data_IF_991816556239
#
_entry.id   IF_991816556239
#
_cell.length_a   1.000
_cell.length_b   1.000
_cell.length_c   1.000
_cell.angle_alpha   90.00
_cell.angle_beta   90.00
_cell.angle_gamma   90.00
#
_symmetry.space_group_name_H-M   'P 1'
#
loop_
_entity.id
_entity.type
_entity.pdbx_description
1 polymer ?
#
# COMPACT_ATOMS: atom_id res chain seq x y z
N UNK A 1 11.87 7.92 2.72
CA UNK A 1 10.64 7.77 2.65
C UNK A 1 9.76 6.41 2.09
N UNK A 2 8.24 6.53 2.00
CA UNK A 2 7.85 5.08 1.73
C UNK A 2 6.05 5.59 1.47
N UNK A 3 5.81 5.02 -0.24
CA UNK A 3 4.61 5.37 -0.35
C UNK A 3 4.21 3.96 -0.63
N UNK A 4 3.04 3.40 0.05
CA UNK A 4 2.06 2.60 -0.09
C UNK A 4 0.85 3.19 -0.35
N UNK A 5 -0.15 2.10 -1.19
CA UNK A 5 -1.73 2.20 -1.55
C UNK A 5 -2.49 1.10 -1.30
N UNK A 6 -3.46 1.18 -0.64
CA UNK A 6 -4.44 -0.10 -1.23
C UNK A 6 -5.87 0.66 -1.30
N UNK A 7 -6.48 -0.07 -2.20
CA UNK A 7 -7.67 0.23 -3.21
C UNK A 7 -8.62 -0.72 -2.61
N UNK A 8 -10.13 -0.03 -1.97
CA UNK A 8 -10.85 -1.74 -2.01
C UNK A 8 -11.73 -1.26 -3.37
N UNK A 9 -11.99 -2.08 -4.37
CA UNK A 9 -12.90 -1.48 -5.29
C UNK A 9 -14.07 -2.56 -5.22
N UNK A 10 -15.03 -2.83 -6.44
CA UNK A 10 -15.66 -3.43 -6.01
C UNK A 10 -15.81 -4.84 -6.36
N UNK A 11 -14.76 -5.56 -7.10
CA UNK A 11 -14.09 -6.40 -7.71
C UNK A 11 -13.57 -7.37 -7.47
N UNK A 12 -12.31 -6.13 -6.75
CA UNK A 12 -11.39 -6.64 -5.98
C UNK A 12 -10.67 -5.56 -5.00
N UNK A 13 -9.57 -5.94 -4.47
CA UNK A 13 -8.58 -5.03 -4.02
C UNK A 13 -7.58 -4.84 -5.27
N UNK A 14 -6.58 -3.65 -4.25
CA UNK A 14 -5.60 -3.51 -5.50
C UNK A 14 -4.59 -2.98 -4.40
N UNK A 15 -3.25 -3.53 -3.91
CA UNK A 15 -1.90 -3.15 -2.91
C UNK A 15 -1.21 -2.63 -4.60
N UNK A 16 -0.27 -1.58 -4.40
CA UNK A 16 0.91 -0.66 -4.42
C UNK A 16 2.02 -0.26 -3.82
N UNK A 17 3.03 -0.68 -3.48
CA UNK A 17 3.97 0.03 -2.62
C UNK A 17 5.65 0.06 -3.73
N UNK A 18 5.98 1.13 -2.90
CA UNK A 18 7.89 1.45 -3.68
C UNK A 18 8.30 0.42 -3.18
N UNK A 19 10.02 0.15 -3.60
CA UNK A 19 10.88 -0.73 -2.79
C UNK A 19 12.01 -0.16 -2.36
N UNK A 20 12.12 1.12 -2.81
CA UNK A 20 12.83 2.28 -2.09
C UNK A 20 13.67 2.20 -0.76
N UNK A 21 14.39 2.32 0.14
CA UNK A 21 14.92 2.03 1.36
C UNK A 21 16.04 3.17 1.28
N UNK A 22 15.80 4.54 1.63
CA UNK A 22 17.26 4.76 1.99
C UNK A 22 17.52 4.95 3.46
N UNK A 23 18.99 5.07 3.53
CA UNK A 23 19.22 5.48 5.16
C UNK A 23 20.54 6.09 5.31
N UNK A 24 20.03 7.77 5.04
CA UNK A 24 21.37 8.53 5.30
C UNK A 24 21.00 9.02 3.40
N UNK A 25 21.75 9.97 3.03
CA UNK A 25 21.80 10.98 1.51
C UNK A 25 22.16 9.64 0.77
N UNK A 26 23.06 8.64 0.99
CA UNK A 26 23.59 8.03 -0.25
C UNK A 26 23.40 5.73 -0.03
N UNK A 27 23.18 5.58 0.84
CA UNK A 27 23.04 4.45 1.40
C UNK A 27 21.16 4.16 0.61
N UNK A 28 21.03 3.83 -0.55
CA UNK A 28 20.13 3.63 -1.33
C UNK A 28 19.93 1.98 -1.27
N UNK A 29 18.70 1.30 -0.83
CA UNK A 29 18.93 -0.22 -0.92
C UNK A 29 17.19 -0.54 -1.27
N UNK A 30 17.02 -1.84 -1.83
CA UNK A 30 15.82 -2.65 -2.21
C UNK A 30 15.23 -2.93 -1.38
N UNK A 31 14.39 -3.31 -0.84
CA UNK A 31 13.38 -3.73 0.03
C UNK A 31 12.03 -4.03 -0.39
N UNK A 32 11.07 -5.08 -0.89
CA UNK A 32 9.88 -5.24 -0.73
C UNK A 32 9.72 -5.02 0.39
N UNK A 33 8.70 -4.62 0.71
CA UNK A 33 7.46 -3.88 1.52
C UNK A 33 6.46 -4.70 1.21
N UNK A 34 6.04 -5.16 0.57
CA UNK A 34 4.63 -6.35 0.62
C UNK A 34 5.18 -7.79 0.95
N UNK A 35 4.12 -8.47 1.95
CA UNK A 35 3.70 -9.85 2.26
C UNK A 35 2.82 -10.16 1.09
N UNK A 36 2.92 -11.44 1.00
CA UNK A 36 1.42 -11.84 0.55
C UNK A 36 1.30 -13.07 1.15
N UNK A 37 -0.13 -13.45 1.52
CA UNK A 37 -0.36 -14.64 1.93
C UNK A 37 -1.91 -15.19 1.57
N UNK A 38 -1.27 -16.49 0.73
CA UNK A 38 -2.52 -16.99 -0.46
C UNK A 38 -2.57 -18.24 -0.12
N UNK A 39 -3.68 -18.91 0.77
CA UNK A 39 -3.63 -20.20 1.17
C UNK A 39 -5.41 -20.44 1.05
N UNK A 40 -5.70 -21.49 0.04
CA UNK A 40 -6.71 -22.11 0.09
C UNK A 40 -8.13 -21.22 0.02
N UNK A 41 -8.29 -20.95 0.88
CA UNK A 41 -9.92 -20.15 1.78
C UNK A 41 -9.34 -18.86 2.01
N UNK A 42 -8.19 -18.16 1.59
CA UNK A 42 -7.94 -17.01 2.21
C UNK A 42 -6.83 -16.30 1.29
N UNK A 43 -6.81 -15.11 1.54
CA UNK A 43 -5.60 -14.62 0.52
C UNK A 43 -5.61 -12.91 1.31
N UNK A 44 -4.53 -12.66 1.99
CA UNK A 44 -4.02 -11.60 3.04
C UNK A 44 -2.63 -10.95 1.96
N UNK A 45 -2.87 -9.58 1.44
CA UNK A 45 -1.65 -8.71 1.40
C UNK A 45 -1.53 -7.67 2.29
N UNK A 46 -0.23 -7.90 2.37
CA UNK A 46 0.44 -6.92 4.10
C UNK A 46 1.31 -5.44 2.88
N UNK A 47 1.16 -4.55 3.36
CA UNK A 47 2.53 -3.66 3.04
C UNK A 47 2.44 -2.88 4.04
N UNK A 48 4.08 -2.51 4.43
CA UNK A 48 4.37 -1.33 5.48
C UNK A 48 5.17 -0.56 5.24
N UNK A 49 5.25 0.75 6.20
CA UNK A 49 6.22 1.59 5.76
C UNK A 49 6.25 2.14 7.58
N UNK A 50 7.51 3.20 7.54
CA UNK A 50 8.29 3.13 8.87
C UNK A 50 9.58 2.18 8.69
N UNK A 51 9.83 1.94 10.26
CA UNK A 51 11.20 1.51 10.80
C UNK A 51 11.14 -0.10 9.80
N UNK A 52 12.56 -0.42 9.18
CA UNK A 52 12.40 -1.29 8.02
C UNK A 52 12.81 -2.78 9.28
N UNK A 53 13.62 -2.08 10.18
CA UNK A 53 13.67 -3.45 11.07
C UNK A 53 12.63 -4.32 11.80
N UNK A 54 11.61 -2.78 12.09
CA UNK A 54 10.56 -4.13 12.77
C UNK A 54 10.00 -4.51 11.81
N UNK A 55 9.30 -3.90 10.48
CA UNK A 55 8.88 -4.51 9.47
C UNK A 55 9.15 -5.76 9.10
N UNK A 56 10.33 -6.08 9.16
CA UNK A 56 11.01 -7.18 8.88
C UNK A 56 10.71 -8.23 9.77
N UNK A 57 11.27 -7.78 11.14
CA UNK A 57 10.67 -8.52 12.24
C UNK A 57 9.66 -9.14 12.06
N UNK A 58 8.26 -8.20 12.40
CA UNK A 58 6.59 -8.32 12.06
C UNK A 58 6.66 -9.19 10.96
N UNK A 59 6.88 -9.33 9.32
CA UNK A 59 7.04 -10.41 8.59
C UNK A 59 7.68 -11.61 8.78
N UNK A 60 8.89 -11.95 9.62
CA UNK A 60 9.57 -12.90 10.33
C UNK A 60 8.36 -13.69 11.30
N UNK A 61 8.11 -13.06 12.09
CA UNK A 61 7.13 -13.66 13.50
C UNK A 61 5.93 -13.97 12.54
N UNK A 62 5.18 -13.40 11.51
CA UNK A 62 4.27 -14.05 10.44
C UNK A 62 4.75 -15.65 10.18
N UNK A 63 5.81 -15.50 9.58
CA UNK A 63 6.46 -17.02 9.06
C UNK A 63 6.84 -17.81 9.73
N UNK A 64 7.27 -17.55 11.05
CA UNK A 64 7.43 -18.28 12.09
C UNK A 64 5.88 -19.34 12.89
N UNK A 65 4.96 -17.90 13.10
CA UNK A 65 3.42 -18.30 13.51
C UNK A 65 3.00 -19.15 12.47
N UNK A 66 3.10 -18.98 11.30
CA UNK A 66 2.49 -19.88 10.23
C UNK A 66 3.24 -21.36 10.05
N UNK A 67 4.30 -21.44 10.49
CA UNK A 67 5.22 -22.23 10.49
C UNK A 67 4.66 -23.41 11.63
N UNK A 68 5.15 -22.72 12.53
CA UNK A 68 4.42 -23.26 14.04
C UNK A 68 3.33 -24.04 13.95
N UNK A 69 2.47 -23.69 13.33
CA UNK A 69 1.02 -24.27 13.32
C UNK A 69 0.23 -24.27 14.43
N UNK A 70 0.53 -23.44 15.30
CA UNK A 70 -0.05 -23.13 16.60
C UNK A 70 0.09 -21.60 17.11
N UNK A 71 -1.34 -21.28 17.77
CA UNK A 71 -1.73 -20.01 18.54
C UNK A 71 -2.45 -19.37 17.08
N UNK A 72 -2.68 -17.99 17.54
CA UNK A 72 -3.14 -17.01 16.75
C UNK A 72 -2.05 -16.71 15.23
N UNK A 73 -2.38 -17.04 14.03
CA UNK A 73 -1.91 -16.60 12.99
C UNK A 73 -2.23 -16.35 11.74
N UNK A 74 -2.10 -15.93 10.76
CA UNK A 74 -2.79 -15.86 9.15
C UNK A 74 -3.91 -16.77 9.28
N UNK A 75 -3.77 -17.73 9.11
CA UNK A 75 -4.51 -19.48 8.56
C UNK A 75 -5.69 -19.48 9.98
N UNK A 76 -5.46 -18.92 11.32
CA UNK A 76 -6.04 -19.55 12.36
C UNK A 76 -7.14 -18.29 12.86
N UNK A 77 -6.77 -16.90 12.05
CA UNK A 77 -7.90 -15.83 12.25
C UNK A 77 -8.96 -16.05 11.68
N UNK A 78 -10.41 -15.69 12.63
CA UNK A 78 -11.86 -16.33 11.81
C UNK A 78 -12.06 -14.84 10.73
N UNK A 79 -11.52 -14.09 11.19
CA UNK A 79 -11.94 -12.86 10.09
C UNK A 79 -10.80 -11.40 9.91
N UNK A 80 -10.51 -10.92 9.38
CA UNK A 80 -9.93 -9.78 8.93
C UNK A 80 -9.29 -8.65 10.05
N UNK A 81 -10.78 -8.59 11.07
CA UNK A 81 -10.31 -8.37 12.14
C UNK A 81 -9.54 -8.34 13.21
N UNK A 82 -9.76 -9.59 13.11
CA UNK A 82 -8.77 -10.77 14.16
C UNK A 82 -7.23 -10.34 13.42
N UNK A 83 -7.12 -10.51 12.11
CA UNK A 83 -5.88 -10.22 11.11
C UNK A 83 -5.21 -9.01 11.50
N UNK A 84 -6.00 -7.90 11.55
CA UNK A 84 -5.65 -6.45 11.48
C UNK A 84 -5.13 -6.49 12.98
N UNK A 85 -6.09 -6.82 14.37
CA UNK A 85 -5.80 -7.17 15.83
C UNK A 85 -4.53 -8.01 15.78
N UNK A 86 -3.72 -9.22 15.26
CA UNK A 86 -2.92 -10.10 15.16
C UNK A 86 -1.42 -8.77 14.59
N UNK A 87 -1.45 -8.46 13.43
CA UNK A 87 -0.53 -7.59 13.10
C UNK A 87 -0.24 -6.03 13.89
N UNK A 88 -1.37 -5.77 14.38
CA UNK A 88 -0.97 -4.65 15.49
C UNK A 88 -0.34 -5.21 16.77
N UNK A 89 -0.71 -6.32 17.35
CA UNK A 89 0.27 -7.54 18.60
C UNK A 89 1.75 -7.07 17.95
N UNK A 90 1.78 -7.92 16.96
CA UNK A 90 2.97 -8.30 17.12
C UNK A 90 3.97 -7.11 16.22
N UNK A 91 3.15 -5.92 15.66
CA UNK A 91 4.00 -4.67 15.74
C UNK A 91 4.41 -3.81 16.81
N UNK A 92 3.85 -3.92 17.79
CA UNK A 92 4.08 -3.61 19.23
C UNK A 92 5.01 -4.49 19.74
N UNK A 93 4.67 -5.41 20.06
CA UNK A 93 6.20 -6.62 20.58
C UNK A 93 7.58 -6.22 19.48
N UNK A 94 7.56 -5.99 18.16
CA UNK A 94 8.18 -5.59 17.69
C UNK A 94 9.21 -4.53 17.99
N UNK A 95 8.51 -3.54 17.99
CA UNK A 95 8.86 -2.05 17.86
C UNK A 95 9.63 -1.41 19.19
N UNK A 96 9.58 -1.95 20.33
CA UNK A 96 10.00 -1.70 21.53
C UNK A 96 11.78 -2.52 21.21
N UNK A 97 12.78 -1.28 21.64
CA UNK A 97 14.02 -1.68 21.23
C UNK A 97 14.39 -2.69 22.51
N UNK A 98 15.17 -3.31 22.25
CA UNK A 98 15.94 -4.61 22.62
C UNK A 98 17.14 -3.87 23.60
N UNK A 99 16.77 -3.63 25.01
CA UNK A 99 17.87 -3.23 26.05
C UNK A 99 17.74 -2.09 26.18
N UNK A 100 16.58 -1.25 26.13
CA UNK A 100 17.01 0.16 26.48
C UNK A 100 15.71 1.09 27.38
N UNK A 101 15.71 1.35 28.39
CA UNK A 101 14.52 1.55 29.38
C UNK A 101 13.98 2.32 28.51
N UNK A 102 12.31 2.48 29.15
CA UNK A 102 11.33 2.62 27.63
C UNK A 102 10.80 3.93 27.77
N UNK A 103 11.38 5.05 27.99
CA UNK A 103 11.36 6.20 27.12
C UNK A 103 11.88 6.43 25.96
N UNK A 104 12.42 5.42 25.24
CA UNK A 104 12.36 6.17 24.24
C UNK A 104 11.92 5.75 22.83
N UNK A 105 11.77 6.66 22.05
CA UNK A 105 11.19 6.55 20.64
C UNK A 105 10.76 5.48 20.09
N UNK A 106 9.06 4.93 19.83
CA UNK A 106 8.81 3.74 19.40
C UNK A 106 9.45 3.85 17.75
N UNK A 107 9.81 2.55 17.55
CA UNK A 107 10.42 2.84 16.27
C UNK A 107 9.57 2.17 14.98
N UNK A 108 8.06 2.43 15.71
CA UNK A 108 6.82 1.78 14.92
C UNK A 108 6.94 1.80 13.63
N UNK A 109 6.59 0.82 12.70
CA UNK A 109 5.77 0.75 11.33
C UNK A 109 4.36 0.49 11.56
N UNK A 110 3.76 1.36 10.12
CA UNK A 110 2.50 1.11 9.67
C UNK A 110 2.52 -0.05 8.70
N UNK A 111 0.95 -0.34 8.28
CA UNK A 111 0.70 -1.72 7.89
C UNK A 111 -0.88 -1.02 7.04
N UNK A 112 -0.86 -1.23 5.31
CA UNK A 112 -2.29 -1.71 5.11
C UNK A 112 -2.07 -3.58 4.81
N UNK A 113 -3.44 -3.89 5.01
CA UNK A 113 -3.57 -5.19 5.05
C UNK A 113 -5.12 -5.08 4.78
N UNK A 114 -5.01 -5.96 3.65
CA UNK A 114 -6.11 -6.34 3.12
C UNK A 114 -6.11 -7.90 1.91
N UNK A 115 -6.93 -8.21 1.79
CA UNK A 115 -8.31 -8.84 1.00
C UNK A 115 -9.39 -10.03 1.66
N UNK A 116 -8.99 -11.33 1.51
CA UNK A 116 -10.73 -12.08 1.73
C UNK A 116 -10.66 -13.20 1.86
N UNK A 117 -11.57 -13.79 2.99
CA UNK A 117 -11.64 -14.80 3.44
C UNK A 117 -12.80 -15.45 2.92
N UNK A 118 -12.83 -16.79 2.52
CA UNK A 118 -14.03 -17.26 2.10
C UNK A 118 -15.11 -17.27 2.71
N UNK A 119 -16.06 -17.06 2.20
CA UNK A 119 -17.85 -16.31 2.91
C UNK A 119 -17.81 -14.85 3.56
N UNK A 120 -16.85 -14.26 3.48
CA UNK A 120 -16.45 -13.18 3.92
C UNK A 120 -16.54 -11.73 2.82
N UNK A 121 -16.74 -10.32 3.47
CA UNK A 121 -16.43 -9.47 2.56
C UNK A 121 -15.01 -9.49 2.13
N UNK A 122 -14.84 -8.52 1.24
CA UNK A 122 -13.46 -8.02 1.01
C UNK A 122 -13.20 -6.79 2.40
N UNK A 123 -11.97 -7.00 2.71
CA UNK A 123 -11.89 -5.93 3.27
C UNK A 123 -10.18 -5.42 3.35
N UNK A 124 -10.26 -3.73 3.95
CA UNK A 124 -8.69 -3.48 4.09
C UNK A 124 -9.19 -2.32 5.24
N UNK A 125 -7.55 -2.72 6.05
CA UNK A 125 -7.45 -2.06 7.12
C UNK A 125 -6.01 -1.45 7.27
N UNK A 126 -5.89 -0.12 8.09
CA UNK A 126 -4.44 0.41 8.44
C UNK A 126 -4.13 0.10 9.92
N UNK A 127 -3.45 -0.58 9.69
CA UNK A 127 -2.79 -0.84 11.35
C UNK A 127 -1.90 0.19 11.52
N UNK A 128 -2.03 1.24 12.64
CA UNK A 128 -0.65 1.72 13.25
C UNK A 128 0.47 1.43 13.73
N UNK A 129 1.08 2.26 14.35
CA UNK A 129 2.26 2.17 14.87
C UNK A 129 2.03 1.42 16.41
N UNK A 130 1.02 1.95 17.04
CA UNK A 130 0.31 1.47 18.47
C UNK A 130 -0.31 0.50 18.30
N UNK A 131 -0.31 -0.20 17.46
CA UNK A 131 -1.40 -1.71 17.32
C UNK A 131 -2.48 -1.51 16.80
N UNK A 132 -3.14 -0.60 16.97
CA UNK A 132 -5.11 0.12 16.60
C UNK A 132 -5.00 -0.08 15.52
N UNK A 133 -6.23 -0.26 14.76
CA UNK A 133 -6.69 -0.07 12.97
C UNK A 133 -8.03 0.28 12.89
N UNK A 134 -8.03 0.97 11.69
CA UNK A 134 -9.26 1.88 10.98
C UNK A 134 -9.50 1.12 9.92
N UNK A 135 -10.93 1.22 9.24
CA UNK A 135 -11.20 1.24 7.81
C UNK A 135 -11.18 2.19 7.03
N UNK A 136 -10.70 1.68 5.70
CA UNK A 136 -11.51 3.18 4.80
C UNK A 136 -12.53 3.42 5.00
N UNK A 137 -13.14 4.80 5.01
CA UNK A 137 -14.42 5.16 4.92
C UNK A 137 -15.13 4.70 3.49
N UNK A 138 -16.51 4.56 3.76
CA UNK A 138 -17.15 4.04 2.53
C UNK A 138 -17.11 4.58 1.07
N UNK A 139 -16.81 6.31 1.31
CA UNK A 139 -17.27 7.40 0.33
C UNK A 139 -15.68 7.31 0.18
N UNK A 140 -14.73 6.63 -0.05
CA UNK A 140 -12.96 7.06 0.21
C UNK A 140 -12.81 5.49 0.49
N UNK A 141 -12.88 4.76 -0.26
CA UNK A 141 -12.11 3.07 -0.14
C UNK A 141 -11.32 2.92 -0.49
N UNK A 142 -10.11 3.70 -0.04
CA UNK A 142 -8.98 3.33 0.01
C UNK A 142 -7.94 3.81 1.08
N UNK A 143 -6.79 3.42 1.23
CA UNK A 143 -6.21 4.18 2.47
C UNK A 143 -4.40 3.87 1.85
N UNK A 144 -3.66 5.01 2.45
CA UNK A 144 -2.28 5.19 2.23
C UNK A 144 -1.55 5.24 3.37
N UNK A 145 -0.44 4.84 3.26
CA UNK A 145 0.66 4.90 4.34
C UNK A 145 2.16 5.37 3.67
N UNK A 146 2.74 6.28 4.49
CA UNK A 146 3.77 6.99 3.97
C UNK A 146 3.42 8.66 3.82
N UNK A 147 4.48 8.29 2.83
CA UNK A 147 4.45 10.21 2.18
C UNK A 147 3.21 10.13 1.37
N UNK A 148 2.00 10.83 2.07
CA UNK A 148 0.92 10.70 1.32
C UNK A 148 0.82 11.89 0.16
N UNK A 149 1.27 13.07 0.48
CA UNK A 149 1.28 14.59 -0.04
C UNK A 149 0.83 14.38 -1.44
N UNK A 150 1.40 13.49 -2.17
CA UNK A 150 1.54 13.73 -3.78
C UNK A 150 0.58 12.92 -4.42
N UNK A 151 0.72 11.07 -3.90
CA UNK A 151 -0.07 10.32 -4.71
C UNK A 151 -1.48 10.78 -3.94
N UNK A 152 -2.20 11.04 -2.90
CA UNK A 152 -3.49 11.10 -2.20
C UNK A 152 -4.40 11.96 -3.05
N UNK A 153 -4.02 13.04 -3.46
CA UNK A 153 -4.61 14.22 -4.64
C UNK A 153 -5.52 13.60 -5.63
N UNK A 154 -4.68 12.88 -6.16
CA UNK A 154 -5.17 11.85 -7.34
C UNK A 154 -6.13 11.16 -7.03
N UNK A 155 -6.02 9.83 -5.68
CA UNK A 155 -7.17 8.81 -5.48
C UNK A 155 -8.45 9.80 -4.91
N UNK A 156 -8.43 10.90 -4.32
CA UNK A 156 -9.37 11.88 -3.92
C UNK A 156 -10.39 12.61 -4.87
N UNK A 157 -9.78 12.47 -6.36
CA UNK A 157 -10.52 12.95 -7.65
C UNK A 157 -10.69 11.95 -8.37
N UNK A 158 -10.50 10.54 -8.30
CA UNK A 158 -10.37 8.98 -9.09
C UNK A 158 -11.25 8.30 -8.27
N UNK A 159 -10.93 8.44 -7.05
CA UNK A 159 -11.58 6.76 -6.25
C UNK A 159 -12.95 6.81 -5.64
N UNK A 160 -13.83 6.46 -6.00
CA UNK A 160 -15.18 6.44 -5.61
C UNK A 160 -15.98 5.00 -5.32
N UNK A 161 -16.72 4.95 -4.61
CA UNK A 161 -17.43 3.57 -4.31
C UNK A 161 -17.63 2.56 -5.21
N UNK A 162 -17.72 3.12 -6.63
CA UNK A 162 -17.70 2.47 -7.41
C UNK A 162 -17.02 1.83 -8.17
N UNK A 163 -15.60 2.48 -7.99
CA UNK A 163 -14.36 2.09 -8.73
C UNK A 163 -14.22 0.36 -8.77
N UNK A 164 -14.11 0.34 -10.40
CA UNK A 164 -13.20 -0.89 -10.91
C UNK A 164 -12.09 -1.72 -10.24
N UNK A 165 -11.94 -2.47 -10.41
CA UNK A 165 -10.30 -2.99 -10.17
C UNK A 165 -9.11 -2.40 -10.63
N UNK A 166 -9.90 -2.69 -12.71
CA UNK A 166 -9.03 -1.79 -13.66
C UNK A 166 -8.43 -0.35 -13.04
N UNK A 167 -9.84 0.66 -13.17
CA UNK A 167 -9.41 1.56 -12.56
C UNK A 167 -9.02 1.94 -11.33
N UNK A 168 -8.80 1.05 -10.96
CA UNK A 168 -8.57 1.12 -9.27
C UNK A 168 -6.75 1.02 -9.67
N UNK A 169 -6.63 0.22 -10.60
CA UNK A 169 -5.23 -0.44 -10.34
C UNK A 169 -4.35 0.84 -11.72
N UNK A 170 -5.07 1.52 -12.28
CA UNK A 170 -4.80 2.84 -13.31
C UNK A 170 -4.26 4.28 -12.33
N UNK A 171 -5.16 4.19 -11.25
CA UNK A 171 -5.21 5.34 -10.44
C UNK A 171 -4.24 5.21 -9.90
N UNK A 172 -3.88 3.37 -8.52
CA UNK A 172 -2.96 3.07 -7.55
C UNK A 172 -1.04 3.42 -8.07
N UNK A 173 -1.30 3.01 -9.63
CA UNK A 173 0.06 3.68 -10.35
C UNK A 173 -0.10 4.81 -10.79
N UNK A 174 -0.76 5.88 -11.33
CA UNK A 174 -0.37 7.06 -11.44
C UNK A 174 -0.37 7.50 -10.41
N UNK A 175 -0.57 7.60 -8.97
CA UNK A 175 -0.50 8.21 -7.81
C UNK A 175 0.71 7.73 -7.42
N UNK A 176 1.31 6.65 -7.48
CA UNK A 176 2.65 6.12 -7.24
C UNK A 176 3.60 6.99 -8.13
N UNK A 177 3.69 6.91 -9.45
CA UNK A 177 4.45 7.75 -10.41
C UNK A 177 4.06 9.39 -10.09
N UNK A 178 3.49 9.77 -9.50
CA UNK A 178 3.22 10.80 -8.97
C UNK A 178 4.11 11.30 -7.56
N UNK A 179 4.26 10.42 -7.01
CA UNK A 179 4.88 10.55 -5.74
C UNK A 179 6.47 10.42 -6.10
N UNK A 180 6.48 9.56 -7.06
CA UNK A 180 8.14 8.98 -7.23
C UNK A 180 8.53 10.15 -8.20
N UNK A 181 8.19 11.10 -9.01
CA UNK A 181 8.83 12.29 -9.78
C UNK A 181 8.26 13.75 -8.59
N UNK A 182 8.28 13.55 -7.25
CA UNK A 182 8.04 14.41 -6.20
C UNK A 182 8.60 14.38 -5.01
N UNK A 183 9.27 13.45 -4.35
CA UNK A 183 9.73 12.76 -3.42
C UNK A 183 11.10 11.79 -3.89
N UNK A 184 12.56 12.09 -3.79
CA UNK A 184 13.49 11.03 -4.38
C UNK A 184 13.41 9.96 -3.34
N UNK A 185 13.20 9.48 -1.64
CA UNK A 185 12.82 8.79 -1.08
C UNK A 185 12.18 8.02 -1.58
N UNK A 186 11.27 8.16 -2.62
CA UNK A 186 10.33 6.92 -2.45
C UNK A 186 10.72 6.68 -4.46
N UNK A 187 10.97 4.93 -4.11
CA UNK A 187 11.25 4.69 -5.80
C UNK A 187 11.22 3.41 -6.32
N UNK A 188 11.55 3.16 -7.46
CA UNK A 188 11.46 1.96 -7.89
C UNK A 188 12.20 0.81 -6.82
N UNK A 189 12.13 -0.52 -7.66
CA UNK A 189 10.58 -1.05 -8.04
C UNK A 189 9.44 -1.00 -7.41
N UNK A 190 8.76 -0.74 -8.04
CA UNK A 190 7.10 -1.05 -7.56
C UNK A 190 6.76 -2.70 -7.35
N UNK A 191 5.93 -2.99 -6.19
CA UNK A 191 5.61 -4.13 -5.92
C UNK A 191 4.19 -3.82 -6.14
N UNK A 192 3.41 -4.78 -7.01
CA UNK A 192 2.31 -4.14 -7.43
C UNK A 192 1.66 -5.56 -7.67
N UNK A 193 0.08 -5.71 -6.39
CA UNK A 193 -0.56 -7.00 -6.51
C UNK A 193 -2.19 -6.32 -6.17
N UNK A 194 -3.09 -7.66 -6.87
CA UNK A 194 -4.30 -7.59 -7.28
C UNK A 194 -5.11 -8.62 -6.89
N UNK A 195 -6.06 -8.64 -6.29
CA UNK A 195 -6.72 -9.91 -5.57
C UNK A 195 -8.83 -9.39 -6.69
N UNK A 196 -8.73 -10.26 -6.61
CA UNK A 196 -10.30 -10.49 -7.75
C UNK A 196 -10.91 -10.87 -6.17
N UNK A 197 -12.12 -10.30 -5.93
CA UNK A 197 -13.24 -10.49 -5.46
C UNK A 197 -13.37 -12.18 -5.37
N UNK A 198 -13.90 -12.82 -4.41
CA UNK A 198 -14.06 -14.33 -4.31
C UNK A 198 -13.33 -15.07 -5.04
N UNK A 199 -11.84 -15.20 -5.36
CA UNK A 199 -11.14 -15.80 -6.42
C UNK A 199 -10.22 -16.66 -4.80
N UNK A 200 -9.89 -15.79 -3.93
CA UNK A 200 -9.15 -16.44 -2.83
C UNK A 200 -7.92 -16.91 -3.57
N UNK A 201 -7.25 -16.39 -3.93
CA UNK A 201 -5.84 -16.48 -4.41
C UNK A 201 -5.45 -15.22 -5.33
N UNK A 202 -4.28 -14.65 -5.59
CA UNK A 202 -3.51 -13.31 -5.87
C UNK A 202 -3.89 -13.41 -7.67
N UNK A 203 -4.63 -12.49 -8.52
CA UNK A 203 -4.76 -12.77 -9.32
C UNK A 203 -3.59 -12.14 -10.51
N UNK A 204 -3.38 -10.81 -10.15
CA UNK A 204 -1.52 -10.85 -10.10
C UNK A 204 -0.74 -10.22 -9.55
N UNK A 205 0.43 -10.38 -9.30
CA UNK A 205 1.61 -9.77 -8.35
C UNK A 205 2.55 -9.48 -9.22
N UNK A 206 2.90 -8.62 -9.74
CA UNK A 206 4.42 -7.57 -10.27
C UNK A 206 5.33 -6.72 -9.68
N UNK A 207 6.66 -6.87 -9.85
CA UNK A 207 7.57 -6.07 -9.33
C UNK A 207 7.70 -4.99 -10.87
N UNK A 208 7.23 -3.82 -10.55
CA UNK A 208 7.61 -3.07 -11.52
C UNK A 208 8.63 -2.09 -11.55
N UNK A 209 9.23 -2.08 -12.60
CA UNK A 209 10.22 -0.97 -13.21
C UNK A 209 9.74 0.18 -13.84
N UNK A 210 10.36 1.50 -13.57
CA UNK A 210 9.82 2.49 -14.47
C UNK A 210 9.54 2.26 -16.16
N UNK A 211 10.46 1.41 -16.38
CA UNK A 211 11.03 1.12 -18.13
C UNK A 211 9.96 -0.07 -18.32
N UNK A 212 9.33 -0.42 -17.24
CA UNK A 212 7.79 -1.53 -17.58
C UNK A 212 6.73 -0.95 -18.60
N UNK A 213 6.48 -1.62 -19.88
CA UNK A 213 5.88 -0.96 -20.95
C UNK A 213 4.14 -1.22 -20.73
N UNK A 214 3.98 -1.55 -19.73
CA UNK A 214 2.35 -1.74 -19.09
C UNK A 214 2.72 -0.24 -17.95
N UNK A 215 3.32 0.30 -16.99
CA UNK A 215 3.83 0.75 -16.71
C UNK A 215 3.38 2.39 -17.17
N UNK A 216 5.02 2.18 -17.57
CA UNK A 216 5.23 3.68 -18.68
C UNK A 216 4.54 4.29 -19.45
N UNK A 217 3.50 3.33 -20.01
CA UNK A 217 2.32 4.07 -21.34
C UNK A 217 1.09 4.53 -20.35
N UNK A 218 0.79 4.17 -19.03
CA UNK A 218 -0.04 4.65 -18.21
C UNK A 218 0.03 5.70 -17.86
N UNK A 219 1.49 5.90 -16.93
CA UNK A 219 2.52 7.31 -17.06
C UNK A 219 2.88 8.05 -17.81
N UNK A 220 2.71 7.55 -19.39
CA UNK A 220 3.15 8.57 -20.01
C UNK A 220 1.81 9.37 -20.77
N UNK A 221 0.84 8.21 -21.08
CA UNK A 221 -0.63 8.93 -21.39
C UNK A 221 -1.20 9.93 -20.01
N UNK A 222 -1.10 9.85 -18.84
CA UNK A 222 -1.30 10.42 -17.62
C UNK A 222 -0.39 11.88 -18.02
N UNK A 223 0.81 12.25 -18.11
CA UNK A 223 1.35 13.02 -18.47
C UNK A 223 1.15 13.99 -19.83
N UNK A 224 0.94 13.51 -20.60
CA UNK A 224 0.22 13.96 -21.97
C UNK A 224 -1.15 14.43 -21.94
N UNK A 225 -1.90 13.65 -21.20
CA UNK A 225 -3.31 13.93 -21.20
C UNK A 225 -3.37 15.02 -20.16
N UNK A 226 -2.63 15.04 -18.98
CA UNK A 226 -2.53 16.89 -18.13
C UNK A 226 -2.50 17.85 -18.78
N UNK A 227 -1.30 18.00 -20.01
CA UNK A 227 -0.38 18.78 -20.75
C UNK A 227 -2.14 19.49 -22.05
N UNK A 228 -2.41 18.32 -22.27
CA UNK A 228 -3.84 18.56 -23.29
C UNK A 228 -4.90 19.16 -22.54
N UNK A 229 -5.17 18.82 -21.25
CA UNK A 229 -5.75 19.69 -20.39
C UNK A 229 -5.89 21.22 -19.95
N UNK A 230 -4.44 21.13 -19.57
CA UNK A 230 -4.14 22.27 -18.85
C UNK A 230 -4.47 23.44 -20.06
N UNK A 231 -3.60 23.13 -21.73
CA UNK A 231 -3.96 24.43 -22.81
C UNK A 231 -5.62 24.77 -22.74
N UNK A 232 -6.29 23.79 -22.29
CA UNK A 232 -7.87 23.84 -23.03
C UNK A 232 -8.21 25.05 -21.78
N UNK A 233 -7.01 25.07 -21.24
CA UNK A 233 -8.58 26.03 -19.77
C UNK A 233 -8.82 27.53 -20.29
N UNK A 234 -9.16 28.32 -19.97
CA UNK A 234 -9.51 29.46 -20.53
C UNK A 234 -8.64 30.79 -20.29
N UNK A 235 -8.44 31.57 -21.23
CA UNK A 235 -6.86 32.51 -20.67
C UNK A 235 -7.56 33.56 -19.87
N UNK A 236 -6.60 33.86 -19.45
CA UNK A 236 -6.82 35.53 -18.42
C UNK A 236 -6.99 36.57 -19.43
N UNK A 237 -8.08 37.24 -19.19
CA UNK A 237 -7.61 38.54 -19.52
C UNK A 237 -6.61 39.33 -20.29
N UNK A 238 -5.47 39.10 -19.86
CA UNK A 238 -4.44 40.30 -19.18
C UNK A 238 -3.50 39.06 -20.41
N UNK A 239 -3.71 38.07 -20.51
CA UNK A 239 -2.91 37.35 -21.37
C UNK A 239 -3.34 37.20 -23.16
N UNK A 240 -4.39 38.00 -23.55
CA UNK A 240 -4.27 38.39 -24.89
C UNK A 240 -4.11 39.72 -25.06
N UNK A 241 -2.91 40.19 -24.76
CA UNK A 241 -2.27 41.10 -25.44
C UNK A 241 -0.48 40.96 -25.62
N UNK A 242 -0.61 40.21 -26.66
CA UNK A 242 0.63 39.76 -27.01
C UNK A 242 0.23 39.50 -28.25
#
# INVERSE_FOLDING_TARGET
>A
MTYCVGIKAQDGIVFASDSRTTAGLDNVNIYSKMFVHDVGDRSVIIVTSGNLGTSQAVYKSIENDLKSDSGTNLNTCKDFDQIASYIGSLNIKNSAPKGINTDTVLLGSSFLVGGQIKGQPLELYLVYSQGNYIKPAVSKPYLVIGEVKYGKPILDRVIKPSVSIGDASRCALISMDSTLKSDLTVGPPIDFAVYKKDEYKIASQKCLNITDTEYSKVCDQWSDSIFKIFDSFPRFDWEDNK
#
